data_IF_228836438742
#
_entry.id   IF_228836438742
#
_cell.length_a   1.000
_cell.length_b   1.000
_cell.length_c   1.000
_cell.angle_alpha   90.00
_cell.angle_beta   90.00
_cell.angle_gamma   90.00
#
_symmetry.space_group_name_H-M   'P 1'
#
loop_
_entity.id
_entity.type
_entity.pdbx_description
1 polymer ?
#
# COMPACT_ATOMS: atom_id res chain seq x y z
N UNK A 1 -21.30 4.42 18.10
CA UNK A 1 -20.13 5.70 18.02
C UNK A 1 -18.94 5.70 16.68
N UNK A 2 -18.27 4.48 16.91
CA UNK A 2 -16.48 4.09 16.20
C UNK A 2 -17.59 3.71 14.59
N UNK A 3 -18.78 3.34 14.54
CA UNK A 3 -19.30 3.34 12.88
C UNK A 3 -20.14 4.21 12.41
N UNK A 4 -20.80 5.07 13.25
CA UNK A 4 -21.55 6.18 12.89
C UNK A 4 -20.49 6.96 11.77
N UNK A 5 -18.94 7.18 13.10
CA UNK A 5 -17.79 8.11 12.31
C UNK A 5 -17.56 7.52 10.74
N UNK A 6 -17.77 6.23 10.68
CA UNK A 6 -17.19 5.46 9.39
C UNK A 6 -18.03 5.83 8.41
N UNK A 7 -19.30 5.95 8.29
CA UNK A 7 -20.12 6.05 7.37
C UNK A 7 -20.58 7.32 6.92
N UNK A 8 -20.00 8.57 7.57
CA UNK A 8 -19.66 9.93 7.53
C UNK A 8 -18.75 10.04 6.63
N UNK A 9 -17.45 9.31 6.75
CA UNK A 9 -16.37 9.45 5.85
C UNK A 9 -16.45 8.75 4.78
N UNK A 10 -16.83 7.99 4.87
CA UNK A 10 -17.82 7.46 2.94
C UNK A 10 -17.97 8.49 2.05
N UNK A 11 -19.07 9.68 2.83
CA UNK A 11 -19.36 10.68 2.11
C UNK A 11 -18.83 11.83 2.17
N UNK A 12 -17.78 12.11 3.05
CA UNK A 12 -16.75 13.45 2.90
C UNK A 12 -16.04 13.02 1.81
N UNK A 13 -15.21 11.68 1.38
CA UNK A 13 -14.58 11.58 0.33
C UNK A 13 -14.84 11.79 -0.88
N UNK A 14 -15.93 11.99 -1.27
CA UNK A 14 -16.40 11.97 -2.60
C UNK A 14 -16.93 13.68 -2.57
N UNK A 15 -17.44 14.07 -1.67
CA UNK A 15 -17.62 15.61 -1.22
C UNK A 15 -16.51 16.66 -1.22
N UNK A 16 -15.77 16.19 -0.84
CA UNK A 16 -14.50 17.04 -0.82
C UNK A 16 -13.54 16.80 -1.75
N UNK A 17 -13.76 15.42 -2.53
CA UNK A 17 -13.35 15.46 -4.20
C UNK A 17 -14.00 16.53 -5.07
N UNK A 18 -15.43 16.10 -5.22
CA UNK A 18 -16.12 17.42 -6.33
C UNK A 18 -16.58 18.91 -6.08
N UNK A 19 -15.58 18.95 -4.17
CA UNK A 19 -16.03 20.66 -3.83
C UNK A 19 -13.98 20.75 -4.80
N UNK A 20 -13.24 19.79 -4.53
CA UNK A 20 -11.74 20.42 -4.97
C UNK A 20 -11.80 20.04 -6.45
N UNK A 21 -12.49 19.40 -6.97
CA UNK A 21 -12.35 19.31 -8.33
C UNK A 21 -13.19 20.63 -8.79
N UNK A 22 -14.17 21.42 -8.14
CA UNK A 22 -15.08 22.16 -8.79
C UNK A 22 -14.47 23.40 -8.34
N UNK A 23 -13.46 23.92 -7.45
CA UNK A 23 -12.50 25.15 -6.99
C UNK A 23 -11.24 24.89 -8.16
N UNK A 24 -10.76 23.80 -9.27
CA UNK A 24 -9.46 23.82 -9.53
C UNK A 24 -10.04 24.63 -11.07
N UNK A 25 -11.16 23.96 -11.09
CA UNK A 25 -11.48 24.34 -12.72
C UNK A 25 -12.18 25.80 -12.59
N UNK A 26 -12.77 26.69 -11.41
CA UNK A 26 -13.00 27.72 -11.21
C UNK A 26 -11.35 28.66 -11.69
N UNK A 27 -10.35 28.04 -10.91
CA UNK A 27 -9.14 28.60 -11.22
C UNK A 27 -8.89 28.36 -12.79
N UNK A 28 -9.66 27.80 -13.59
CA UNK A 28 -8.92 28.10 -15.05
C UNK A 28 -8.21 26.94 -15.33
N UNK A 29 -8.07 25.68 -14.21
CA UNK A 29 -7.32 24.24 -14.88
C UNK A 29 -7.93 23.64 -15.83
N UNK A 30 -7.43 23.08 -16.59
CA UNK A 30 -8.03 21.91 -17.58
C UNK A 30 -8.72 21.09 -16.70
N UNK A 31 -10.11 20.52 -16.89
CA UNK A 31 -10.48 19.45 -16.74
C UNK A 31 -9.92 17.87 -16.07
N UNK A 32 -9.26 17.76 -16.98
CA UNK A 32 -8.36 16.24 -16.92
C UNK A 32 -7.17 16.58 -15.08
N UNK A 33 -6.49 17.98 -15.19
CA UNK A 33 -5.94 17.88 -14.00
C UNK A 33 -6.72 18.11 -12.27
N UNK A 34 -8.34 19.26 -12.82
CA UNK A 34 -9.48 19.21 -11.72
C UNK A 34 -9.76 17.85 -11.65
N UNK A 35 -10.05 17.06 -12.54
CA UNK A 35 -10.44 15.14 -11.81
C UNK A 35 -9.47 14.76 -11.25
N UNK A 36 -8.29 14.33 -11.40
CA UNK A 36 -6.67 14.24 -11.02
C UNK A 36 -6.89 14.36 -9.60
N UNK A 37 -6.74 15.58 -9.32
CA UNK A 37 -6.49 16.42 -7.78
C UNK A 37 -7.77 15.99 -7.14
N UNK A 38 -8.79 16.34 -7.72
CA UNK A 38 -10.42 15.51 -7.41
C UNK A 38 -10.25 14.35 -6.61
N UNK A 39 -10.11 13.23 -7.41
CA UNK A 39 -9.91 11.71 -7.24
C UNK A 39 -8.50 11.73 -6.19
N UNK A 40 -7.17 12.77 -5.87
CA UNK A 40 -6.34 11.96 -5.34
C UNK A 40 -6.58 12.65 -4.14
N UNK A 41 -7.44 13.81 -3.76
CA UNK A 41 -8.02 13.67 -2.53
C UNK A 41 -8.91 13.04 -2.03
N UNK A 42 -10.01 12.22 -2.63
CA UNK A 42 -10.65 11.41 -2.37
C UNK A 42 -10.03 10.19 -1.81
N UNK A 43 -8.83 10.01 -2.32
CA UNK A 43 -8.10 8.89 -2.14
C UNK A 43 -7.13 8.90 -0.75
N UNK A 44 -6.55 9.88 -0.54
CA UNK A 44 -6.27 10.87 0.39
C UNK A 44 -6.80 10.53 1.99
N UNK A 45 -8.11 11.07 1.85
CA UNK A 45 -8.78 11.21 3.13
C UNK A 45 -9.11 9.83 3.45
N UNK A 46 -9.76 9.20 2.71
CA UNK A 46 -10.06 7.34 2.47
C UNK A 46 -8.51 7.02 3.17
N UNK A 47 -7.78 6.98 2.45
CA UNK A 47 -6.22 6.42 3.12
C UNK A 47 -5.91 7.10 4.42
N UNK A 48 -6.22 8.35 5.31
CA UNK A 48 -6.15 9.07 5.91
C UNK A 48 -7.02 8.28 7.60
N UNK A 49 -8.64 8.07 6.99
CA UNK A 49 -10.07 7.90 7.75
C UNK A 49 -9.90 6.34 7.75
N UNK A 50 -9.63 5.51 6.77
CA UNK A 50 -9.62 4.51 6.65
C UNK A 50 -11.46 3.50 6.40
N UNK A 51 -12.71 4.46 6.18
CA UNK A 51 -13.65 4.06 5.68
C UNK A 51 -14.02 2.45 5.46
N UNK A 52 -13.22 2.39 4.36
CA UNK A 52 -12.85 1.04 3.59
C UNK A 52 -11.36 1.19 3.68
N UNK A 53 -11.53 -0.39 3.34
CA UNK A 53 -9.75 -1.23 3.43
C UNK A 53 -8.83 -0.65 2.29
N UNK A 54 -7.18 -0.23 2.65
CA UNK A 54 -6.84 0.62 2.21
C UNK A 54 -6.57 -0.09 0.49
N UNK A 55 -6.27 -1.50 0.33
CA UNK A 55 -6.76 -2.11 -0.99
C UNK A 55 -7.88 -1.95 -1.92
N UNK A 56 -8.74 -1.36 -1.34
CA UNK A 56 -10.34 -1.25 -2.59
C UNK A 56 -9.71 0.26 -2.64
N UNK A 57 -9.49 1.04 -1.98
CA UNK A 57 -9.79 2.27 -1.84
C UNK A 57 -8.32 2.85 -3.39
N UNK A 58 -7.69 1.77 -2.66
CA UNK A 58 -5.85 1.63 -4.22
C UNK A 58 -6.86 1.32 -5.94
N UNK A 59 -7.75 0.74 -5.63
CA UNK A 59 -8.41 0.18 -7.01
C UNK A 59 -9.46 1.44 -7.33
N UNK A 60 -9.82 2.21 -6.94
CA UNK A 60 -10.43 3.78 -7.02
C UNK A 60 -9.72 4.32 -8.15
N UNK A 61 -8.23 4.87 -8.55
CA UNK A 61 -7.52 5.11 -9.60
C UNK A 61 -7.61 4.62 -10.57
N UNK A 62 -7.52 2.88 -10.96
CA UNK A 62 -7.78 2.35 -11.11
C UNK A 62 -9.14 1.98 -12.38
N UNK A 63 -9.96 2.00 -11.63
CA UNK A 63 -11.39 2.28 -12.56
C UNK A 63 -11.63 3.42 -13.03
N UNK A 64 -11.63 4.56 -11.94
CA UNK A 64 -12.35 5.64 -12.68
C UNK A 64 -11.63 6.47 -13.31
N UNK A 65 -10.44 6.41 -13.29
CA UNK A 65 -9.29 7.58 -14.52
C UNK A 65 -9.35 7.10 -15.72
N UNK A 66 -9.61 5.78 -16.05
CA UNK A 66 -10.13 5.12 -17.26
C UNK A 66 -11.36 5.78 -18.24
N UNK A 67 -12.43 5.41 -16.85
CA UNK A 67 -13.55 5.94 -17.36
C UNK A 67 -14.21 6.96 -17.66
N UNK A 68 -13.00 8.49 -16.89
CA UNK A 68 -13.18 9.82 -17.15
C UNK A 68 -12.46 9.98 -18.07
N UNK A 69 -11.75 9.26 -18.66
CA UNK A 69 -10.98 9.50 -20.47
C UNK A 69 -9.14 10.40 -19.75
N UNK A 70 -9.18 10.08 -18.31
CA UNK A 70 -7.83 11.51 -17.92
C UNK A 70 -6.61 10.20 -18.05
N UNK A 71 -6.57 8.71 -18.55
CA UNK A 71 -5.78 7.73 -18.69
C UNK A 71 -6.48 6.90 -19.33
N UNK A 72 -5.55 6.12 -20.54
CA UNK A 72 -5.77 5.03 -21.61
C UNK A 72 -5.71 3.59 -20.24
N UNK A 73 -6.54 2.92 -20.58
CA UNK A 73 -7.15 1.30 -19.82
C UNK A 73 -5.50 0.81 -20.10
N UNK A 74 -4.73 1.27 -20.85
CA UNK A 74 -3.11 0.31 -21.17
C UNK A 74 -2.15 1.37 -19.87
N UNK A 75 -2.26 2.64 -20.09
CA UNK A 75 -1.56 3.33 -19.17
C UNK A 75 -1.87 3.14 -17.18
N UNK A 76 -3.03 3.26 -17.26
CA UNK A 76 -3.26 2.20 -16.06
C UNK A 76 -2.95 0.96 -15.41
N UNK A 77 -3.32 0.07 -16.57
CA UNK A 77 -2.28 -1.21 -16.49
C UNK A 77 -1.11 -1.35 -16.14
N UNK A 78 0.01 -0.50 -17.01
CA UNK A 78 1.49 -0.15 -17.02
C UNK A 78 1.68 0.34 -15.42
N UNK A 79 0.90 1.17 -14.81
CA UNK A 79 1.26 1.74 -13.84
C UNK A 79 0.88 0.57 -12.45
N UNK A 80 0.19 0.09 -12.70
CA UNK A 80 -0.59 -1.11 -11.48
C UNK A 80 0.55 -2.41 -11.93
N UNK A 81 0.53 -2.93 -12.90
CA UNK A 81 1.17 -3.61 -13.51
C UNK A 81 3.24 -3.85 -13.74
N UNK A 82 3.37 -2.13 -13.04
CA UNK A 82 5.19 -2.15 -12.75
C UNK A 82 5.70 -3.57 -12.44
N UNK A 83 6.85 -3.96 -12.99
CA UNK A 83 8.04 -4.56 -12.39
C UNK A 83 8.21 -4.85 -11.46
N UNK A 84 8.40 -3.59 -10.39
CA UNK A 84 9.07 -3.40 -9.08
C UNK A 84 7.74 -3.54 -8.34
N UNK A 85 6.34 -3.46 -8.50
CA UNK A 85 5.05 -3.39 -7.62
C UNK A 85 4.90 -5.21 -7.78
N UNK A 86 5.48 -5.87 -8.63
CA UNK A 86 4.93 -7.11 -8.87
C UNK A 86 6.08 -7.82 -8.13
N UNK A 87 7.42 -7.59 -8.25
CA UNK A 87 8.69 -7.55 -7.16
C UNK A 87 8.44 -8.21 -5.69
N UNK A 88 8.01 -6.89 -5.44
CA UNK A 88 7.44 -6.29 -3.91
C UNK A 88 6.34 -7.33 -3.60
N UNK A 89 5.10 -7.38 -4.81
CA UNK A 89 3.96 -8.22 -4.20
C UNK A 89 4.24 -9.78 -4.14
N UNK A 90 5.63 -10.27 -5.14
CA UNK A 90 6.05 -11.52 -5.04
C UNK A 90 7.15 -11.47 -3.97
N UNK A 91 7.58 -10.90 -3.06
CA UNK A 91 8.17 -10.69 -2.05
C UNK A 91 7.57 -10.64 -0.84
N UNK A 92 6.37 -10.38 -1.07
CA UNK A 92 5.50 -9.80 0.54
C UNK A 92 4.90 -11.62 0.34
N UNK A 93 4.47 -12.01 -0.55
CA UNK A 93 3.71 -14.02 -0.83
C UNK A 93 5.02 -14.52 -0.41
N UNK A 94 6.33 -14.50 -0.56
CA UNK A 94 7.35 -14.77 0.30
C UNK A 94 7.41 -15.22 1.11
N UNK A 95 7.30 -14.09 1.98
CA UNK A 95 7.30 -13.39 3.78
C UNK A 95 6.29 -14.20 4.26
N UNK A 96 5.38 -13.97 3.46
CA UNK A 96 4.06 -14.78 4.62
C UNK A 96 3.83 -15.93 4.23
N UNK A 97 4.51 -16.85 3.30
CA UNK A 97 4.77 -18.13 3.39
C UNK A 97 5.74 -18.48 4.47
N UNK A 98 6.82 -18.01 4.31
CA UNK A 98 7.48 -18.05 5.36
C UNK A 98 7.24 -17.61 6.90
N UNK A 99 6.28 -17.33 7.39
CA UNK A 99 5.83 -16.73 8.42
C UNK A 99 4.87 -17.87 8.67
N UNK A 100 4.06 -18.65 7.40
CA UNK A 100 3.29 -18.99 8.01
C UNK A 100 3.19 -20.53 7.68
N UNK A 101 5.32 -21.22 7.52
CA UNK A 101 5.31 -22.26 7.75
C UNK A 101 6.18 -22.01 8.72
N UNK A 102 6.09 -21.10 9.84
CA UNK A 102 7.53 -21.60 10.51
C UNK A 102 8.77 -21.60 10.51
N UNK A 103 9.28 -21.45 9.42
CA UNK A 103 10.72 -21.63 8.35
C UNK A 103 11.55 -20.47 9.25
N UNK A 104 11.05 -19.16 9.54
CA UNK A 104 11.76 -17.86 10.04
C UNK A 104 12.45 -18.31 11.40
N UNK A 105 10.96 -18.84 12.22
CA UNK A 105 11.66 -19.85 13.54
C UNK A 105 12.27 -21.46 13.81
N UNK A 106 12.65 -21.80 13.06
CA UNK A 106 13.16 -23.03 12.77
C UNK A 106 14.40 -22.48 12.08
N UNK A 107 15.03 -21.39 11.46
CA UNK A 107 16.54 -20.87 11.07
C UNK A 107 16.62 -20.62 12.51
N UNK A 108 15.90 -19.15 12.72
CA UNK A 108 16.37 -18.64 14.32
C UNK A 108 16.89 -19.75 14.80
N UNK A 109 16.28 -20.60 15.43
CA UNK A 109 16.68 -21.80 16.30
C UNK A 109 17.66 -22.56 15.68
N UNK A 110 17.97 -22.88 14.42
CA UNK A 110 19.41 -23.51 13.85
C UNK A 110 20.40 -22.52 14.04
N UNK A 111 20.57 -21.24 14.13
CA UNK A 111 21.10 -20.21 14.44
C UNK A 111 21.65 -19.87 15.93
N UNK A 112 21.01 -19.84 16.64
CA UNK A 112 21.46 -19.81 18.14
C UNK A 112 22.15 -21.03 18.77
N UNK A 113 21.38 -22.24 17.51
CA UNK A 113 22.29 -23.85 18.63
C UNK A 113 23.79 -23.70 18.23
N UNK A 114 23.88 -23.15 16.50
CA UNK A 114 25.14 -23.46 15.80
C UNK A 114 25.77 -22.08 16.08
N UNK A 115 25.71 -21.13 16.93
CA UNK A 115 26.36 -19.99 17.27
C UNK A 115 26.71 -20.39 18.91
N UNK A 116 26.00 -20.92 19.98
CA UNK A 116 25.87 -21.36 21.26
C UNK A 116 25.47 -20.45 21.45
N UNK A 117 23.89 -20.79 22.47
CA UNK A 117 23.03 -19.67 23.09
C UNK A 117 23.49 -19.21 24.46
N UNK A 118 25.12 -19.25 25.17
CA UNK A 118 25.06 -19.13 26.10
C UNK A 118 25.89 -17.20 26.26
N UNK A 119 25.55 -16.78 25.29
CA UNK A 119 26.63 -15.50 25.67
C UNK A 119 25.52 -14.00 24.43
N UNK A 120 25.35 -13.43 24.95
CA UNK A 120 24.44 -12.38 24.40
C UNK A 120 24.87 -11.89 22.88
N UNK A 121 26.74 -11.65 22.73
CA UNK A 121 27.51 -11.18 21.92
C UNK A 121 27.19 -12.23 20.50
N UNK A 122 27.06 -13.78 21.04
CA UNK A 122 27.43 -14.44 19.75
C UNK A 122 25.82 -14.73 19.35
N UNK A 123 24.83 -14.64 20.19
CA UNK A 123 23.31 -14.61 19.82
C UNK A 123 23.63 -13.31 18.79
N UNK A 124 23.57 -12.08 18.67
CA UNK A 124 23.76 -11.38 18.12
C UNK A 124 24.87 -10.99 16.84
N UNK A 125 26.15 -12.01 17.02
CA UNK A 125 26.56 -11.88 15.70
C UNK A 125 26.12 -13.43 15.10
N UNK A 126 25.40 -14.26 15.23
CA UNK A 126 24.30 -15.19 14.28
C UNK A 126 23.37 -14.50 14.00
N UNK A 127 22.76 -13.87 14.84
CA UNK A 127 21.68 -13.07 13.74
C UNK A 127 22.26 -12.04 12.99
N UNK A 128 23.68 -11.65 13.03
CA UNK A 128 23.93 -10.46 12.33
C UNK A 128 24.67 -11.50 11.01
N UNK A 129 25.27 -12.45 11.25
CA UNK A 129 25.85 -13.54 9.98
C UNK A 129 24.07 -14.25 8.73
N UNK A 130 23.72 -14.35 9.95
CA UNK A 130 22.00 -15.20 9.11
C UNK A 130 21.53 -13.86 8.44
N UNK A 131 21.82 -12.25 8.65
CA UNK A 131 20.78 -11.81 8.28
C UNK A 131 22.03 -11.16 6.66
N UNK A 132 23.22 -11.25 6.79
CA UNK A 132 24.09 -10.89 5.61
C UNK A 132 24.28 -12.26 4.94
N UNK A 133 23.58 -13.61 5.22
CA UNK A 133 23.67 -14.30 4.36
C UNK A 133 22.10 -14.79 3.31
N UNK A 134 21.21 -13.74 3.87
CA UNK A 134 19.91 -13.88 3.11
C UNK A 134 19.48 -12.50 2.61
N UNK A 135 20.78 -12.03 2.59
CA UNK A 135 20.21 -10.58 2.05
C UNK A 135 21.24 -10.99 0.55
#
# INVERSE_FOLDING_TARGET
>A
MIQDSKQHMLWIGPCAGAIMTGVMLSYGWALEGALTAGITLLCALWWIFEPIPIPATSMIPLGVMPLVGILDGKQVAQAYGDPLIILLMGGAMLSKAMEKSGAHRRLALAMVNLFGGDSFRNLVFGFMVASAALS
#
